data_IF_948894341482
#
_entry.id   IF_948894341482
#
_cell.length_a   1.000
_cell.length_b   1.000
_cell.length_c   1.000
_cell.angle_alpha   90.00
_cell.angle_beta   90.00
_cell.angle_gamma   90.00
#
_symmetry.space_group_name_H-M   'P 1'
#
loop_
_entity.id
_entity.type
_entity.pdbx_description
1 polymer ?
#
# COMPACT_ATOMS: atom_id res chain seq x y z
N UNK A 1 9.75 -16.49 -10.84
CA UNK A 1 9.63 -16.64 -9.23
C UNK A 1 9.33 -14.88 -8.58
N UNK A 2 10.00 -13.90 -8.78
CA UNK A 2 10.26 -12.43 -8.41
C UNK A 2 9.59 -11.19 -8.84
N UNK A 3 7.99 -11.87 -9.88
CA UNK A 3 7.46 -10.66 -10.21
C UNK A 3 6.72 -10.03 -8.50
N UNK A 4 6.40 -10.71 -7.55
CA UNK A 4 5.97 -10.23 -6.68
C UNK A 4 6.78 -9.17 -6.23
N UNK A 5 7.86 -9.24 -5.92
CA UNK A 5 8.55 -7.91 -5.34
C UNK A 5 8.12 -6.83 -6.28
N UNK A 6 7.92 -6.75 -7.42
CA UNK A 6 7.93 -5.30 -8.48
C UNK A 6 6.27 -4.90 -7.94
N UNK A 7 5.33 -5.38 -7.22
CA UNK A 7 3.81 -4.92 -6.85
C UNK A 7 4.33 -3.97 -6.38
N UNK A 8 3.27 -2.79 -6.45
CA UNK A 8 3.19 -1.24 -5.94
C UNK A 8 3.12 -1.89 -4.18
N UNK A 9 3.72 -1.29 -3.74
CA UNK A 9 4.21 -1.15 -1.80
C UNK A 9 3.78 0.93 -1.89
N UNK A 10 2.83 1.12 -0.57
CA UNK A 10 2.37 2.67 -0.82
C UNK A 10 3.75 2.75 0.49
N UNK A 11 4.48 3.33 0.44
CA UNK A 11 5.19 4.27 1.06
C UNK A 11 4.68 5.20 2.43
N UNK A 12 4.81 5.56 3.45
CA UNK A 12 4.18 5.67 4.54
C UNK A 12 5.12 7.09 4.76
N UNK A 13 4.52 8.27 4.06
CA UNK A 13 4.94 9.63 4.29
C UNK A 13 4.33 10.81 5.55
N UNK A 14 3.22 9.78 6.06
CA UNK A 14 2.44 10.77 6.85
C UNK A 14 3.73 11.05 8.21
N UNK A 15 4.15 12.15 8.52
CA UNK A 15 5.20 12.42 9.16
C UNK A 15 4.44 12.78 11.09
N UNK A 16 3.33 12.79 10.91
CA UNK A 16 2.86 13.41 12.43
C UNK A 16 2.19 11.65 12.89
N UNK A 17 2.01 11.03 12.28
CA UNK A 17 1.88 9.47 12.53
C UNK A 17 3.51 8.66 12.60
N UNK A 18 4.20 8.74 11.59
CA UNK A 18 5.62 8.27 11.86
C UNK A 18 6.20 9.27 13.31
N UNK A 19 6.17 9.89 13.77
CA UNK A 19 6.50 10.65 15.09
C UNK A 19 6.10 9.86 16.57
N UNK A 20 4.76 9.54 16.27
CA UNK A 20 3.80 8.67 17.33
C UNK A 20 4.83 7.63 17.00
N UNK A 21 4.71 6.74 16.00
CA UNK A 21 5.17 5.29 15.81
C UNK A 21 6.72 5.41 16.37
N UNK A 22 7.41 5.76 15.78
CA UNK A 22 8.49 6.54 16.50
C UNK A 22 8.83 5.72 18.11
N UNK A 23 7.96 7.00 19.10
CA UNK A 23 8.26 6.99 20.32
C UNK A 23 7.36 5.96 20.83
N UNK A 24 6.18 5.32 20.01
CA UNK A 24 5.81 3.92 20.88
C UNK A 24 6.81 3.29 20.60
N UNK A 25 7.35 2.65 19.84
CA UNK A 25 8.66 1.85 19.67
C UNK A 25 9.57 1.93 20.02
N UNK A 26 10.20 3.23 20.22
CA UNK A 26 11.45 3.34 21.46
C UNK A 26 11.21 3.13 22.83
N UNK A 27 9.54 3.18 23.09
CA UNK A 27 9.57 2.87 24.86
C UNK A 27 9.48 1.29 24.97
N UNK A 28 8.63 0.85 23.52
CA UNK A 28 8.80 -0.60 23.74
C UNK A 28 9.80 -1.60 23.47
N UNK A 29 10.78 -0.90 22.83
CA UNK A 29 12.19 -1.43 22.92
C UNK A 29 12.67 -1.25 24.49
N UNK A 30 12.46 -0.29 25.52
CA UNK A 30 13.43 0.27 26.30
C UNK A 30 12.30 -0.67 27.44
N UNK A 31 11.49 -1.20 26.92
CA UNK A 31 10.73 -1.86 28.16
C UNK A 31 11.09 -3.07 28.11
N UNK A 32 11.14 -3.68 27.01
CA UNK A 32 11.66 -5.08 26.60
C UNK A 32 13.02 -5.44 26.94
N UNK A 33 14.21 -4.21 26.49
CA UNK A 33 15.20 -4.62 27.28
C UNK A 33 15.59 -4.18 28.61
N UNK A 34 14.83 -3.72 29.28
CA UNK A 34 14.49 -3.32 30.98
C UNK A 34 13.90 -4.83 31.55
N UNK A 35 12.85 -5.12 31.07
CA UNK A 35 11.81 -6.44 31.52
C UNK A 35 12.74 -8.15 31.24
N UNK A 36 13.47 -7.89 29.99
CA UNK A 36 13.85 -9.13 29.51
C UNK A 36 15.48 -9.47 29.92
N UNK A 37 16.29 -8.00 29.88
CA UNK A 37 17.90 -8.21 30.59
C UNK A 37 18.67 -8.75 29.39
N UNK A 38 18.92 -9.07 28.45
CA UNK A 38 19.27 -9.45 27.06
C UNK A 38 20.50 -8.98 26.91
N UNK A 39 22.06 -10.00 26.76
CA UNK A 39 23.29 -9.60 26.75
C UNK A 39 24.34 -9.34 27.61
N UNK A 40 23.95 -9.56 28.72
CA UNK A 40 24.43 -9.80 30.21
C UNK A 40 24.17 -8.27 30.70
N UNK A 41 23.25 -7.98 30.38
CA UNK A 41 22.77 -6.83 30.88
C UNK A 41 21.99 -7.10 32.22
N UNK A 42 21.69 -8.53 32.72
CA UNK A 42 21.06 -8.59 34.05
C UNK A 42 22.49 -8.59 35.03
N UNK A 43 23.68 -8.77 34.61
CA UNK A 43 24.82 -9.17 35.50
C UNK A 43 25.53 -7.64 35.76
N UNK A 44 24.91 -6.70 34.95
CA UNK A 44 25.39 -5.36 35.29
C UNK A 44 25.67 -4.53 36.85
N UNK A 45 25.91 -3.73 37.07
CA UNK A 45 25.29 -3.24 38.51
C UNK A 45 24.14 -2.18 37.88
N UNK A 46 23.25 -1.58 38.79
CA UNK A 46 22.10 -0.65 38.60
C UNK A 46 22.36 0.60 37.71
N UNK A 47 23.34 1.13 37.95
CA UNK A 47 24.12 2.44 37.11
C UNK A 47 24.43 2.10 35.51
N UNK A 48 25.03 1.01 35.85
CA UNK A 48 25.46 0.29 33.97
C UNK A 48 23.98 -0.20 33.38
N UNK A 49 23.39 -0.65 33.76
CA UNK A 49 21.99 -1.47 33.16
C UNK A 49 21.34 0.06 32.84
N UNK A 50 21.02 0.92 33.55
CA UNK A 50 20.39 2.09 33.55
C UNK A 50 21.05 2.63 31.97
N UNK A 51 22.36 3.05 31.88
CA UNK A 51 22.72 3.96 30.74
C UNK A 51 22.46 2.86 29.65
N UNK A 52 22.99 1.22 29.91
CA UNK A 52 22.95 0.48 28.45
C UNK A 52 21.55 0.67 27.90
N UNK A 53 20.76 0.16 28.95
CA UNK A 53 19.21 0.15 28.71
C UNK A 53 18.45 1.19 27.56
N UNK A 54 19.10 2.77 28.52
CA UNK A 54 18.82 3.76 28.00
C UNK A 54 18.77 4.43 26.72
N UNK A 55 20.07 4.13 26.83
CA UNK A 55 21.08 4.43 25.21
C UNK A 55 20.35 3.73 24.60
N UNK A 56 20.24 2.58 24.26
CA UNK A 56 19.65 1.28 23.31
C UNK A 56 18.26 2.09 23.04
N UNK A 57 17.66 2.60 23.57
CA UNK A 57 16.16 3.36 23.60
C UNK A 57 16.18 4.18 22.86
N UNK A 58 17.50 5.45 23.26
CA UNK A 58 17.58 6.64 22.53
C UNK A 58 18.00 6.63 21.53
N UNK A 59 19.02 5.92 20.80
CA UNK A 59 19.77 5.34 19.76
C UNK A 59 18.57 5.03 18.58
N UNK A 60 17.62 4.11 19.40
CA UNK A 60 15.99 3.36 18.45
C UNK A 60 15.76 4.81 18.23
N UNK A 61 15.32 5.04 19.17
CA UNK A 61 14.52 7.08 18.33
C UNK A 61 15.25 7.35 17.61
N UNK A 62 16.59 8.11 17.82
CA UNK A 62 17.30 8.55 16.41
C UNK A 62 17.42 8.00 15.39
N UNK A 63 17.82 6.80 15.29
CA UNK A 63 17.92 6.10 14.01
C UNK A 63 16.49 5.82 13.13
N UNK A 64 15.63 5.79 13.98
CA UNK A 64 13.89 5.58 13.31
C UNK A 64 13.75 7.51 12.92
N UNK A 65 14.43 8.35 13.44
CA UNK A 65 13.47 9.58 13.29
C UNK A 65 14.19 10.03 12.26
N UNK A 66 15.82 9.97 11.73
CA UNK A 66 16.64 10.16 11.09
C UNK A 66 16.02 9.36 9.25
N UNK A 67 15.85 8.11 10.00
CA UNK A 67 15.50 7.50 8.53
C UNK A 67 13.10 7.57 7.87
N UNK A 68 12.48 7.88 9.12
CA UNK A 68 11.30 7.79 9.03
C UNK A 68 10.77 9.60 8.78
N UNK A 69 11.75 9.82 9.43
CA UNK A 69 10.85 11.50 9.20
C UNK A 69 12.26 12.18 8.07
N UNK A 70 13.49 12.62 8.42
CA UNK A 70 14.44 13.51 7.98
C UNK A 70 14.68 12.90 6.70
N UNK A 71 15.07 11.50 6.76
CA UNK A 71 15.42 10.77 5.39
C UNK A 71 14.44 11.36 4.12
N UNK A 72 13.59 10.61 4.08
CA UNK A 72 12.10 11.33 3.43
C UNK A 72 12.04 12.42 3.01
N UNK A 73 12.13 13.24 4.05
CA UNK A 73 11.52 15.34 3.90
C UNK A 73 12.64 15.37 3.19
N UNK A 74 14.54 14.86 3.08
CA UNK A 74 15.60 15.68 2.27
C UNK A 74 15.46 15.42 0.58
N UNK A 75 15.10 13.55 0.80
CA UNK A 75 15.01 13.01 -0.48
C UNK A 75 13.90 12.54 -0.69
N UNK A 76 12.67 13.72 -1.11
CA UNK A 76 11.49 13.10 -1.52
C UNK A 76 10.94 12.17 -2.96
N UNK A 77 12.57 12.79 -3.83
CA UNK A 77 12.27 11.84 -5.24
C UNK A 77 12.61 10.32 -4.88
N UNK A 78 13.07 10.10 -4.41
CA UNK A 78 13.80 8.75 -3.81
C UNK A 78 12.48 7.90 -3.37
N UNK A 79 11.54 8.54 -2.67
CA UNK A 79 10.69 8.01 -1.76
C UNK A 79 9.24 8.37 -2.00
N UNK A 80 9.22 8.78 -3.48
CA UNK A 80 7.67 8.77 -4.16
C UNK A 80 6.85 7.86 -4.16
N UNK A 81 5.39 7.68 -3.75
CA UNK A 81 4.50 6.53 -3.65
C UNK A 81 4.45 5.42 -4.26
N UNK A 82 4.51 6.21 -5.82
CA UNK A 82 4.11 6.29 -7.38
C UNK A 82 5.02 5.15 -8.07
N UNK A 83 6.29 5.17 -7.28
CA UNK A 83 7.94 3.99 -7.83
C UNK A 83 8.09 3.16 -6.76
N UNK A 84 7.21 3.33 -5.33
CA UNK A 84 8.07 2.37 -4.58
C UNK A 84 7.08 1.04 -4.71
N UNK A 85 7.62 0.11 -4.34
CA UNK A 85 7.68 -1.69 -4.83
C UNK A 85 8.25 -2.40 -3.03
N UNK A 86 7.45 -3.01 -3.43
CA UNK A 86 8.00 -4.50 -2.30
C UNK A 86 9.70 -4.74 -2.02
N UNK A 87 10.26 -4.94 -3.42
CA UNK A 87 11.54 -4.69 -2.94
C UNK A 87 12.35 -3.50 -2.27
N UNK A 88 11.94 -2.60 -2.67
CA UNK A 88 12.16 -1.25 -2.09
C UNK A 88 12.27 -0.84 -0.79
N UNK A 89 10.71 -1.65 -0.46
CA UNK A 89 10.55 -1.34 0.71
C UNK A 89 11.22 -2.47 1.98
N UNK A 90 11.35 -3.81 1.38
CA UNK A 90 12.04 -4.37 2.24
C UNK A 90 14.03 -4.07 1.99
N UNK A 91 14.38 -3.51 1.06
CA UNK A 91 15.59 -2.77 1.16
C UNK A 91 16.02 -1.73 2.65
N UNK A 92 14.22 -0.80 2.27
CA UNK A 92 14.98 0.26 3.21
C UNK A 92 14.53 -0.61 4.30
N UNK A 93 13.83 -1.25 5.12
CA UNK A 93 13.97 -2.42 6.32
C UNK A 93 15.28 -2.73 6.59
N UNK A 94 15.67 -3.34 5.85
CA UNK A 94 17.11 -3.65 5.75
C UNK A 94 18.17 -2.62 6.04
N UNK A 95 18.09 -1.64 5.36
CA UNK A 95 18.84 -0.21 5.56
C UNK A 95 18.95 0.44 7.36
N UNK A 96 17.29 0.30 7.39
CA UNK A 96 17.10 0.85 8.91
C UNK A 96 17.77 0.10 9.99
N UNK A 97 17.37 -1.44 9.82
CA UNK A 97 18.36 -2.34 10.54
C UNK A 97 19.84 -1.96 10.48
N UNK A 98 20.07 -1.73 9.54
CA UNK A 98 21.41 -1.75 9.46
C UNK A 98 22.16 -0.46 10.75
N UNK A 99 21.47 0.86 10.53
CA UNK A 99 21.23 2.12 10.84
C UNK A 99 21.05 2.00 12.19
N UNK A 100 20.43 1.31 13.20
CA UNK A 100 19.82 1.05 14.05
C UNK A 100 21.52 0.02 14.55
N UNK A 101 21.54 -1.05 13.76
CA UNK A 101 22.34 -2.22 14.98
C UNK A 101 23.81 -1.56 14.87
N UNK A 102 24.30 -0.73 13.50
CA UNK A 102 25.41 -0.19 13.36
C UNK A 102 25.05 1.16 14.89
N UNK A 103 24.14 1.57 15.06
CA UNK A 103 24.44 2.45 16.51
C UNK A 103 24.26 2.13 17.43
N UNK A 104 24.25 0.66 17.84
CA UNK A 104 23.95 -0.14 19.06
C UNK A 104 25.67 -0.65 19.31
N UNK A 105 26.20 -0.75 18.06
CA UNK A 105 27.58 -1.08 18.57
C UNK A 105 28.92 0.09 18.66
N UNK A 106 28.37 0.96 17.95
CA UNK A 106 29.00 2.51 18.49
C UNK A 106 28.80 2.81 19.81
N UNK A 107 27.69 2.62 19.99
CA UNK A 107 27.16 3.03 21.71
C UNK A 107 28.10 1.91 22.96
N UNK A 108 28.15 0.86 22.25
CA UNK A 108 28.69 -0.10 23.22
C UNK A 108 30.32 -0.09 23.37
N UNK A 109 30.79 0.56 22.03
CA UNK A 109 32.24 1.11 22.01
C UNK A 109 32.23 2.28 22.94
N UNK A 110 31.90 3.38 22.42
CA UNK A 110 31.74 4.39 23.58
C UNK A 110 31.79 4.29 24.97
N UNK A 111 30.97 3.27 25.71
CA UNK A 111 30.69 2.75 27.21
C UNK A 111 31.99 1.83 27.27
N UNK A 112 32.53 1.50 26.65
CA UNK A 112 33.45 0.93 26.92
C UNK A 112 33.89 0.07 28.51
N UNK A 113 32.29 -0.31 28.07
CA UNK A 113 32.06 -1.87 29.20
C UNK A 113 32.33 -2.89 29.14
N UNK A 114 32.31 -3.38 28.12
CA UNK A 114 32.63 -4.69 27.15
C UNK A 114 33.47 -5.04 26.13
N UNK A 115 34.40 -6.43 26.58
CA UNK A 115 34.74 -6.85 24.96
C UNK A 115 33.70 -7.21 23.93
N UNK A 116 33.94 -6.56 22.99
CA UNK A 116 32.97 -6.92 21.45
C UNK A 116 33.69 -8.24 21.25
N UNK A 117 32.46 -9.06 21.30
CA UNK A 117 32.72 -10.68 20.65
C UNK A 117 31.78 -10.54 19.73
N UNK A 118 31.94 -11.70 18.34
CA UNK A 118 30.96 -12.23 17.55
C UNK A 118 29.62 -12.21 18.16
N UNK A 119 29.59 -12.46 19.31
CA UNK A 119 28.20 -12.91 19.92
C UNK A 119 27.86 -11.37 20.79
N UNK A 120 27.80 -10.89 20.85
CA UNK A 120 27.86 -9.50 21.36
C UNK A 120 27.24 -8.90 19.90
N UNK A 121 27.71 -8.88 18.91
CA UNK A 121 27.42 -8.31 17.40
C UNK A 121 26.31 -9.10 17.07
N UNK A 122 26.35 -10.49 16.77
CA UNK A 122 24.81 -11.15 16.70
C UNK A 122 23.61 -10.44 17.70
N UNK A 123 23.78 -10.67 18.91
CA UNK A 123 23.01 -10.21 19.43
C UNK A 123 22.59 -8.31 19.62
N UNK A 124 22.95 -7.82 19.42
CA UNK A 124 22.64 -6.67 19.05
C UNK A 124 22.08 -6.08 18.00
N UNK A 125 22.08 -7.06 16.57
CA UNK A 125 21.27 -7.58 15.61
C UNK A 125 20.19 -7.90 15.77
N UNK A 126 20.03 -8.93 16.62
CA UNK A 126 18.50 -9.51 16.58
C UNK A 126 18.04 -8.51 17.73
N UNK A 127 18.70 -7.82 18.90
CA UNK A 127 17.27 -6.48 19.83
C UNK A 127 17.18 -5.59 18.62
N UNK A 128 18.23 -5.27 17.33
CA UNK A 128 17.68 -4.08 16.48
C UNK A 128 16.70 -4.91 15.35
N UNK A 129 16.17 -6.16 15.47
CA UNK A 129 14.82 -6.94 14.52
C UNK A 129 13.58 -6.15 15.60
N UNK A 130 13.70 -5.74 16.33
CA UNK A 130 12.51 -6.00 17.27
C UNK A 130 11.57 -4.42 16.89
N UNK A 131 12.19 -3.52 17.08
CA UNK A 131 11.69 -2.55 16.57
C UNK A 131 11.46 -2.49 14.52
N UNK A 132 12.02 -2.82 14.49
CA UNK A 132 12.02 -3.45 12.65
C UNK A 132 10.55 -4.01 12.30
N UNK A 133 10.08 -5.22 12.89
CA UNK A 133 9.18 -5.71 13.37
C UNK A 133 8.05 -4.89 13.03
N UNK A 134 8.22 -4.41 14.53
CA UNK A 134 7.52 -3.30 15.21
C UNK A 134 6.74 -2.77 14.15
N UNK A 135 7.84 -2.05 13.33
CA UNK A 135 7.26 -1.08 12.00
C UNK A 135 6.39 -1.62 11.05
N UNK A 136 6.98 -2.90 10.74
CA UNK A 136 6.25 -3.41 10.12
C UNK A 136 4.95 -3.73 9.72
N UNK A 137 4.68 -4.54 11.03
CA UNK A 137 3.69 -4.84 11.58
C UNK A 137 2.99 -3.78 11.87
N UNK A 138 3.21 -2.97 12.18
CA UNK A 138 1.51 -1.59 12.75
C UNK A 138 1.62 -0.91 10.74
N UNK A 139 3.03 -0.65 10.11
CA UNK A 139 2.31 -0.03 8.58
C UNK A 139 1.46 -0.82 8.45
N UNK A 140 1.67 -2.04 8.46
CA UNK A 140 0.59 -3.18 7.01
C UNK A 140 -0.36 -3.60 7.88
N UNK A 141 -1.05 -3.54 8.89
CA UNK A 141 -2.25 -3.48 10.01
C UNK A 141 -2.97 -1.65 9.36
N UNK A 142 -2.08 -1.14 9.54
CA UNK A 142 -2.82 0.68 9.49
C UNK A 142 -3.23 0.68 7.73
N UNK A 143 -2.50 0.25 6.75
CA UNK A 143 -2.91 0.13 5.70
C UNK A 143 -3.81 -0.67 5.50
N UNK A 144 -4.32 -1.70 5.74
CA UNK A 144 -5.03 -3.11 5.96
C UNK A 144 -5.98 -2.58 6.04
N UNK A 145 -6.13 -1.86 7.39
CA UNK A 145 -7.73 -1.41 7.97
C UNK A 145 -8.49 -0.16 7.33
N UNK A 146 -7.24 0.54 6.58
CA UNK A 146 -7.56 1.91 5.89
C UNK A 146 -8.74 1.45 4.32
N UNK A 147 -8.22 0.13 3.96
CA UNK A 147 -8.24 0.04 3.27
C UNK A 147 -9.63 -1.00 2.97
N UNK A 148 -9.88 -1.65 4.15
CA UNK A 148 -11.14 -2.48 4.11
C UNK A 148 -12.80 -1.73 4.72
N UNK A 149 -11.70 -0.39 5.50
CA UNK A 149 -12.82 0.89 5.96
C UNK A 149 -13.45 1.30 5.06
N UNK A 150 -12.53 1.72 4.03
CA UNK A 150 -13.18 2.05 2.33
C UNK A 150 -13.66 1.20 1.60
N UNK A 151 -13.53 -0.02 1.86
CA UNK A 151 -14.02 -1.01 0.80
C UNK A 151 -15.37 -1.61 1.65
N UNK A 152 -15.64 -1.52 2.97
CA UNK A 152 -16.84 -1.51 3.69
C UNK A 152 -17.92 -0.53 3.56
N UNK A 153 -17.37 0.98 3.48
CA UNK A 153 -18.42 1.84 3.18
C UNK A 153 -18.62 2.08 1.53
N UNK A 154 -18.36 1.66 0.80
CA UNK A 154 -18.40 1.80 -0.57
C UNK A 154 -19.83 0.11 -0.76
N UNK A 155 -19.29 -0.99 -0.43
CA UNK A 155 -20.01 -1.99 -0.45
C UNK A 155 -21.35 -1.62 0.04
N UNK A 156 -21.21 -0.51 1.35
CA UNK A 156 -22.83 -0.39 2.09
C UNK A 156 -23.90 0.22 1.32
N UNK A 157 -23.01 1.31 0.62
CA UNK A 157 -23.35 2.63 -0.79
C UNK A 157 -24.03 1.75 -1.98
N UNK A 158 -23.68 0.61 -2.13
CA UNK A 158 -24.15 0.30 -3.51
C UNK A 158 -24.94 -0.81 -3.60
N UNK A 159 -25.24 -1.23 -2.32
CA UNK A 159 -26.54 -1.92 -2.15
C UNK A 159 -28.01 -0.71 -1.80
N UNK A 160 -27.54 0.27 -1.94
CA UNK A 160 -29.24 1.43 -2.17
C UNK A 160 -29.13 2.36 -3.23
N UNK A 161 -28.23 2.21 -3.91
CA UNK A 161 -28.20 2.94 -5.66
C UNK A 161 -27.44 2.29 -6.81
N UNK A 162 -28.78 2.57 -7.24
CA UNK A 162 -28.84 1.33 -8.87
C UNK A 162 -29.36 2.27 -10.07
N UNK A 163 -28.89 3.07 -10.63
CA UNK A 163 -29.38 3.80 -11.93
C UNK A 163 -29.12 3.04 -12.98
N UNK A 164 -30.17 3.51 -13.95
CA UNK A 164 -30.23 2.62 -15.42
C UNK A 164 -30.44 4.11 -16.51
N UNK A 165 -29.66 3.66 -17.36
CA UNK A 165 -29.71 4.94 -18.23
C UNK A 165 -29.91 3.91 -19.88
N UNK A 166 -30.57 4.05 -20.62
CA UNK A 166 -31.18 3.32 -22.09
C UNK A 166 -30.12 3.86 -22.92
N UNK A 167 -29.61 4.64 -23.12
CA UNK A 167 -28.76 5.84 -24.00
C UNK A 167 -27.92 4.46 -25.08
N UNK A 168 -27.57 4.69 -26.05
CA UNK A 168 -26.84 3.76 -27.39
C UNK A 168 -25.68 4.61 -27.40
N UNK A 169 -24.47 3.73 -27.54
CA UNK A 169 -22.90 4.42 -27.44
C UNK A 169 -22.54 3.68 -28.66
N UNK A 170 -22.02 4.23 -29.28
CA UNK A 170 -20.67 3.34 -30.64
C UNK A 170 -19.82 4.04 -30.79
N UNK A 171 -18.59 2.75 -30.25
CA UNK A 171 -17.21 2.77 -30.16
C UNK A 171 -16.98 2.68 -31.92
N UNK A 172 -16.00 3.95 -32.57
CA UNK A 172 -15.81 3.67 -33.76
C UNK A 172 -14.05 2.79 -33.41
N UNK A 173 -13.64 1.97 -34.30
CA UNK A 173 -12.05 1.96 -34.75
C UNK A 173 -11.83 3.13 -35.41
N UNK A 174 -10.45 3.27 -34.85
CA UNK A 174 -9.44 4.42 -35.51
C UNK A 174 -9.22 3.53 -36.85
N UNK A 175 -8.80 2.81 -37.73
CA UNK A 175 -8.04 2.41 -38.64
C UNK A 175 -9.04 1.03 -39.56
N UNK A 176 -9.82 0.46 -38.53
CA UNK A 176 -11.06 -0.89 -39.25
C UNK A 176 -12.42 -0.32 -39.47
N UNK A 177 -13.35 -1.42 -39.88
CA UNK A 177 -14.71 -0.99 -39.93
C UNK A 177 -15.60 -1.79 -39.08
N UNK A 178 -14.73 -1.94 -37.73
CA UNK A 178 -15.01 -2.26 -36.55
C UNK A 178 -15.94 -1.13 -36.03
N UNK A 179 -16.92 -2.04 -35.56
CA UNK A 179 -17.66 -0.49 -34.59
C UNK A 179 -18.37 -1.31 -34.05
N UNK A 180 -18.30 -1.03 -32.38
CA UNK A 180 -19.40 -1.83 -31.56
C UNK A 180 -20.70 -0.36 -30.72
N UNK A 181 -22.40 -1.17 -31.22
CA UNK A 181 -23.09 -0.47 -30.61
C UNK A 181 -23.75 -0.86 -29.75
N UNK A 182 -24.03 -0.31 -28.90
CA UNK A 182 -24.03 -1.29 -27.43
C UNK A 182 -24.93 0.14 -26.64
N UNK A 183 -26.23 -0.35 -26.07
CA UNK A 183 -26.91 0.44 -24.58
C UNK A 183 -26.05 0.71 -23.65
N UNK A 184 -25.39 1.62 -22.83
CA UNK A 184 -24.56 2.57 -22.21
C UNK A 184 -24.84 1.15 -20.68
N UNK A 185 -25.87 1.45 -20.44
CA UNK A 185 -26.38 0.31 -19.47
C UNK A 185 -25.95 -0.86 -19.41
N UNK A 186 -25.64 -1.33 -20.23
CA UNK A 186 -25.28 -3.17 -20.45
C UNK A 186 -23.73 -3.07 -20.51
N UNK A 187 -22.60 -1.85 -20.50
CA UNK A 187 -21.24 -2.11 -20.49
C UNK A 187 -21.20 -2.24 -18.81
N UNK A 188 -19.98 -3.13 -18.62
CA UNK A 188 -19.74 -3.40 -17.49
C UNK A 188 -18.20 -2.72 -16.87
N UNK A 189 -17.80 -3.14 -17.79
CA UNK A 189 -15.95 -3.06 -17.83
C UNK A 189 -15.50 -2.41 -18.89
N UNK A 190 -14.73 -1.18 -19.45
CA UNK A 190 -13.70 -1.27 -20.53
C UNK A 190 -12.52 -1.17 -19.85
N UNK A 191 -11.61 -1.89 -20.48
CA UNK A 191 -10.66 -2.27 -20.38
C UNK A 191 -9.75 -1.87 -21.45
N UNK A 192 -7.84 -1.11 -21.18
CA UNK A 192 -6.87 -1.14 -22.15
C UNK A 192 -6.19 -2.06 -22.52
N UNK A 193 -6.01 -2.56 -23.50
CA UNK A 193 -5.20 -3.56 -24.01
C UNK A 193 -4.16 -3.50 -25.42
N UNK A 194 -3.27 -2.94 -24.94
CA UNK A 194 -2.41 -1.98 -25.65
C UNK A 194 -2.81 -0.61 -26.23
N UNK A 195 -3.05 -0.88 -27.70
CA UNK A 195 -3.92 -0.20 -28.64
C UNK A 195 -5.21 -0.41 -28.80
N UNK A 196 -5.79 -1.34 -28.08
CA UNK A 196 -7.30 -1.62 -28.12
C UNK A 196 -8.17 -1.23 -26.78
N UNK A 197 -8.91 -1.08 -27.15
CA UNK A 197 -9.90 -1.22 -25.60
C UNK A 197 -10.89 -2.57 -25.58
N UNK A 198 -10.84 -3.16 -24.76
CA UNK A 198 -11.67 -4.50 -24.65
C UNK A 198 -13.11 -4.04 -23.88
N UNK A 199 -14.20 -3.99 -24.36
CA UNK A 199 -15.98 -3.24 -23.99
C UNK A 199 -16.23 -4.75 -23.67
N UNK A 200 -15.93 -4.92 -22.25
CA UNK A 200 -17.06 -6.04 -21.51
C UNK A 200 -18.88 -5.66 -21.11
N UNK A 201 -19.57 -6.40 -22.27
CA UNK A 201 -20.87 -5.89 -21.41
C UNK A 201 -22.35 -7.29 -20.98
N UNK A 202 -22.82 -7.00 -20.49
CA UNK A 202 -24.04 -8.20 -20.20
C UNK A 202 -25.13 -8.28 -20.70
N UNK A 203 -24.98 -9.33 -21.48
CA UNK A 203 -26.26 -9.74 -22.49
C UNK A 203 -27.12 -11.06 -22.70
N UNK A 204 -28.24 -11.12 -21.80
CA UNK A 204 -28.90 -12.16 -21.79
C UNK A 204 -28.26 -13.30 -20.73
N UNK A 205 -27.97 -12.68 -19.58
CA UNK A 205 -27.03 -13.17 -18.56
C UNK A 205 -25.57 -14.10 -18.86
N UNK A 206 -25.31 -13.78 -20.16
CA UNK A 206 -23.62 -14.27 -20.72
C UNK A 206 -23.48 -12.60 -20.79
N UNK A 207 -21.65 -12.82 -19.95
CA UNK A 207 -21.06 -11.95 -20.51
C UNK A 207 -20.14 -11.70 -21.99
N UNK A 208 -20.22 -10.75 -22.77
CA UNK A 208 -19.41 -10.50 -23.83
C UNK A 208 -18.61 -9.32 -23.78
N UNK A 209 -17.28 -9.82 -24.90
CA UNK A 209 -16.43 -8.81 -25.15
C UNK A 209 -16.15 -8.39 -26.51
N UNK A 210 -15.83 -7.66 -26.92
CA UNK A 210 -15.02 -6.83 -28.15
C UNK A 210 -14.08 -6.09 -27.87
N UNK A 211 -12.86 -6.59 -28.82
CA UNK A 211 -11.79 -5.40 -29.14
C UNK A 211 -11.97 -4.71 -30.18
N UNK A 212 -11.87 -3.45 -29.40
CA UNK A 212 -12.22 -2.14 -30.99
C UNK A 212 -10.63 -1.59 -30.86
N UNK A 213 -10.13 -1.31 -32.04
CA UNK A 213 -9.00 -0.61 -32.13
C UNK A 213 -9.34 0.96 -31.14
N UNK A 214 -9.10 1.57 -30.01
CA UNK A 214 -9.16 2.99 -29.81
C UNK A 214 -8.43 3.23 -28.48
N UNK A 215 -8.36 4.22 -27.57
CA UNK A 215 -8.10 4.79 -26.58
C UNK A 215 -8.80 4.79 -25.56
N UNK A 216 -8.66 4.02 -24.31
CA UNK A 216 -9.57 4.35 -23.27
C UNK A 216 -9.88 5.80 -22.68
N UNK A 217 -8.79 7.00 -23.49
CA UNK A 217 -9.50 8.13 -23.29
C UNK A 217 -10.45 8.78 -24.24
N UNK A 218 -10.47 8.07 -24.97
CA UNK A 218 -11.28 8.17 -26.11
C UNK A 218 -13.05 7.57 -25.57
N UNK A 219 -12.90 6.45 -24.98
CA UNK A 219 -14.06 5.74 -24.27
C UNK A 219 -14.58 6.45 -23.59
N UNK A 220 -14.00 7.30 -22.63
CA UNK A 220 -14.10 8.43 -21.11
C UNK A 220 -14.53 9.47 -21.70
N UNK A 221 -14.10 10.06 -22.69
CA UNK A 221 -14.42 11.12 -23.04
C UNK A 221 -16.25 10.94 -23.58
N UNK A 222 -16.48 10.20 -24.44
CA UNK A 222 -17.60 8.79 -25.29
C UNK A 222 -18.53 8.97 -23.71
N UNK A 223 -18.10 8.96 -23.17
CA UNK A 223 -19.35 8.02 -22.08
C UNK A 223 -18.90 9.08 -20.38
N UNK A 224 -18.29 10.24 -21.00
CA UNK A 224 -18.34 11.41 -20.13
C UNK A 224 -19.43 11.99 -19.19
N UNK A 225 -20.71 11.77 -19.87
CA UNK A 225 -21.97 12.48 -19.13
C UNK A 225 -22.80 11.10 -18.54
N UNK A 226 -22.44 9.57 -18.71
CA UNK A 226 -23.12 8.68 -17.99
C UNK A 226 -22.44 8.94 -16.17
N UNK A 227 -22.81 9.05 -15.17
CA UNK A 227 -22.76 9.16 -13.52
C UNK A 227 -22.41 7.83 -13.44
N UNK A 228 -23.29 6.64 -14.10
CA UNK A 228 -22.47 5.64 -13.41
C UNK A 228 -21.68 4.75 -13.78
N UNK A 229 -20.38 5.11 -15.18
CA UNK A 229 -19.37 5.00 -15.71
C UNK A 229 -18.35 5.90 -14.86
N UNK A 230 -17.68 5.08 -14.42
CA UNK A 230 -15.91 5.49 -13.54
C UNK A 230 -14.83 4.96 -13.89
N UNK A 231 -14.25 6.02 -13.89
CA UNK A 231 -12.43 5.58 -14.20
C UNK A 231 -11.99 5.19 -12.70
N UNK A 232 -11.52 3.69 -12.54
CA UNK A 232 -11.60 3.56 -11.48
C UNK A 232 -9.75 3.48 -11.60
N UNK A 233 -9.15 3.36 -12.60
CA UNK A 233 -7.60 3.01 -12.58
C UNK A 233 -7.58 3.63 -14.08
N UNK A 234 -5.87 3.65 -14.35
CA UNK A 234 -5.77 4.36 -15.72
C UNK A 234 -5.88 3.53 -16.77
N UNK A 235 -5.95 2.00 -16.63
CA UNK A 235 -6.91 1.14 -17.94
C UNK A 235 -8.06 0.72 -17.82
N UNK A 236 -8.60 1.16 -16.71
CA UNK A 236 -10.04 0.53 -16.61
C UNK A 236 -11.31 1.32 -16.31
N UNK A 237 -12.26 2.01 -17.33
CA UNK A 237 -13.61 2.19 -17.03
C UNK A 237 -14.62 1.21 -16.10
N UNK A 238 -15.65 1.59 -15.48
CA UNK A 238 -16.19 0.62 -15.08
C UNK A 238 -17.11 1.01 -14.84
N UNK A 239 -18.81 0.45 -14.72
CA UNK A 239 -19.69 0.96 -14.49
C UNK A 239 -20.26 0.00 -13.18
N UNK A 240 -20.38 1.11 -12.00
CA UNK A 240 -21.08 1.03 -10.55
C UNK A 240 -22.15 0.46 -10.40
N UNK A 241 -23.15 -0.06 -11.36
CA UNK A 241 -24.00 -0.62 -10.96
C UNK A 241 -24.06 -2.34 -11.41
N UNK A 242 -23.01 -2.55 -12.36
CA UNK A 242 -22.59 -3.96 -11.77
C UNK A 242 -21.55 -4.55 -11.54
N UNK A 243 -20.87 -3.68 -10.20
CA UNK A 243 -20.32 -4.09 -8.49
C UNK A 243 -20.61 -4.90 -8.09
N UNK A 244 -20.35 -5.89 -8.09
CA UNK A 244 -20.78 -6.97 -6.81
C UNK A 244 -20.18 -6.50 -5.52
N UNK A 245 -18.95 -6.59 -5.56
CA UNK A 245 -18.13 -6.09 -4.05
C UNK A 245 -16.79 -5.52 -4.29
N UNK A 246 -16.58 -4.86 -3.22
CA UNK A 246 -15.14 -4.43 -3.29
C UNK A 246 -14.32 -5.00 -1.91
N UNK A 247 -13.07 -5.57 -2.55
CA UNK A 247 -12.08 -6.11 -1.62
C UNK A 247 -11.08 -5.33 -1.18
N UNK A 248 -11.01 -5.02 0.59
CA UNK A 248 -9.30 -3.80 0.64
C UNK A 248 -8.39 -4.77 0.69
N UNK A 249 -7.10 -4.66 0.37
CA UNK A 249 -5.73 -5.41 0.45
C UNK A 249 -4.61 -4.37 1.18
N UNK A 250 -3.82 -4.85 1.72
CA UNK A 250 -2.58 -4.04 1.70
C UNK A 250 -2.40 -3.98 0.89
N UNK A 251 -1.96 -3.96 -0.42
CA UNK A 251 -1.79 -3.70 -1.74
C UNK A 251 -2.96 -2.28 -2.28
N UNK A 252 -4.12 -2.19 -1.93
CA UNK A 252 -4.74 -1.47 -2.57
C UNK A 252 -6.44 -2.21 -2.56
N UNK A 253 -7.27 -1.17 -2.63
CA UNK A 253 -8.40 -1.94 -3.04
C UNK A 253 -8.99 -2.90 -4.37
N UNK A 254 -9.37 -3.98 -4.76
CA UNK A 254 -9.97 -4.44 -6.03
C UNK A 254 -11.38 -4.67 -6.22
N UNK A 255 -12.38 -4.30 -7.42
CA UNK A 255 -13.47 -4.44 -7.74
C UNK A 255 -13.83 -5.94 -8.49
N UNK A 256 -14.58 -6.48 -7.95
CA UNK A 256 -15.77 -7.59 -8.36
C UNK A 256 -16.67 -7.54 -9.12
N UNK A 257 -16.90 -8.16 -9.92
CA UNK A 257 -18.28 -8.35 -11.37
C UNK A 257 -18.62 -9.96 -10.87
N UNK A 258 -19.92 -9.87 -11.05
CA UNK A 258 -20.34 -10.90 -11.00
C UNK A 258 -20.42 -11.72 -12.34
N UNK A 259 -19.92 -12.78 -12.29
CA UNK A 259 -19.43 -13.69 -13.38
C UNK A 259 -17.99 -12.97 -14.32
N UNK A 260 -17.26 -12.09 -13.95
CA UNK A 260 -16.38 -11.87 -14.36
C UNK A 260 -14.71 -12.67 -14.36
N UNK A 261 -14.03 -13.01 -14.74
CA UNK A 261 -12.82 -14.03 -14.44
C UNK A 261 -11.60 -12.90 -14.12
N UNK A 262 -11.71 -11.87 -13.99
CA UNK A 262 -10.68 -10.96 -13.22
C UNK A 262 -11.09 -10.06 -12.51
N UNK A 263 -10.29 -9.28 -11.82
CA UNK A 263 -10.76 -8.71 -10.77
C UNK A 263 -9.84 -6.60 -11.42
N UNK A 264 -10.79 -6.03 -10.76
CA UNK A 264 -9.97 -4.67 -11.37
C UNK A 264 -9.64 -4.02 -9.78
N UNK A 265 -8.25 -3.49 -10.07
CA UNK A 265 -7.50 -2.69 -9.15
C UNK A 265 -8.12 -1.25 -9.18
N UNK A 266 -8.58 -0.76 -7.91
CA UNK A 266 -8.53 0.79 -7.55
C UNK A 266 -7.44 1.23 -6.91
N UNK A 267 -7.03 2.63 -7.62
CA UNK A 267 -6.22 3.41 -7.02
C UNK A 267 -6.60 3.92 -5.41
N UNK A 268 -6.12 4.27 -4.59
CA UNK A 268 -6.49 4.94 -3.11
C UNK A 268 -7.67 6.30 -3.74
N UNK A 269 -7.05 7.49 -4.66
CA UNK A 269 -7.54 8.03 -4.76
C UNK A 269 -8.99 8.05 -5.53
N UNK A 270 -8.79 7.02 -6.41
CA UNK A 270 -10.24 6.52 -7.54
C UNK A 270 -11.41 5.79 -6.09
N UNK A 271 -10.87 5.25 -5.72
CA UNK A 271 -11.74 4.91 -4.00
C UNK A 271 -12.65 5.45 -3.72
N UNK A 272 -11.67 6.55 -2.97
CA UNK A 272 -12.23 7.98 -2.24
C UNK A 272 -13.84 8.90 -3.06
N UNK A 273 -13.01 8.45 -4.92
CA UNK A 273 -14.13 9.42 -5.33
C UNK A 273 -15.20 8.61 -5.64
N UNK A 274 -15.15 7.09 -5.41
CA UNK A 274 -16.02 6.30 -5.76
C UNK A 274 -16.92 6.50 -4.70
N UNK A 275 -16.47 6.48 -3.86
CA UNK A 275 -17.03 6.58 -2.04
C UNK A 275 -18.04 7.66 -2.19
N UNK A 276 -18.06 8.51 -2.90
CA UNK A 276 -18.76 10.09 -3.25
C UNK A 276 -19.45 9.93 -4.20
N UNK A 277 -19.63 9.56 -5.29
CA UNK A 277 -20.71 9.00 -6.19
C UNK A 277 -21.38 8.32 -6.01
N UNK A 278 -21.23 6.80 -5.35
CA UNK A 278 -22.23 6.29 -4.61
C UNK A 278 -23.16 6.50 -3.33
#
# INVERSE_FOLDING_TARGET
MFKFLNKPYPFNDDLKYNSKLIFFISIGVLVFLYLFQPLDVALMNNKEKFYVVFGLGVITFLSLSLNLLILPSLFPAVFLKRVWNIKKEILWDIWILSTISVGYYLYYMFLGIFEIDFKMVLGLIIIAIIPITGLIVVNRNRMLRSNLKLAEGINKKLKENKSIDEKLVQFISDYSKDSLSIKVSLIMVIRAANNYIEVFWKEENKIKSQLIRSSLHKAEVLLKEQKFIFKCHRSFLININYIDKIEGSVQGNKIFFENLDFTVPVSKNFAYKLKELI
#
